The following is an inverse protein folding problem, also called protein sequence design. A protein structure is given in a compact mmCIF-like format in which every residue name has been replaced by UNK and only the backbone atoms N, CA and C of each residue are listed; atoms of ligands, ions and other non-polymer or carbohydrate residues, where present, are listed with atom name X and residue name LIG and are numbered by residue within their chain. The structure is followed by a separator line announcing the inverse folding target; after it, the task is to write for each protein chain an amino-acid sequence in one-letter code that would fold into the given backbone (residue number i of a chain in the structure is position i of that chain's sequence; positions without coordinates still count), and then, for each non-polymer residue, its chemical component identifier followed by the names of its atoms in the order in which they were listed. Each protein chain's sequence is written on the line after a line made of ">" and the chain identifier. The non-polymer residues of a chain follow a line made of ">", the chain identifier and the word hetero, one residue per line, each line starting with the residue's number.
data_IF_619229666708
#
_entry.id   IF_619229666708
#
_cell.length_a   1.000
_cell.length_b   1.000
_cell.length_c   1.000
_cell.angle_alpha   90.00
_cell.angle_beta   90.00
_cell.angle_gamma   90.00
#
_symmetry.space_group_name_H-M   'P 1'
#
loop_
_entity.id
_entity.type
_entity.pdbx_description
1 polymer ?
#
# COMPACT_ATOMS: atom_id res chain seq x y z
N UNK A 1 9.96 1.84 26.45
CA UNK A 1 9.37 0.95 25.22
C UNK A 1 11.05 0.45 24.51
N UNK A 2 10.95 -0.79 24.68
CA UNK A 2 12.44 -1.31 24.22
C UNK A 2 12.84 -1.25 22.88
N UNK A 3 13.75 -0.40 22.60
CA UNK A 3 14.28 -0.67 21.08
C UNK A 3 14.06 -1.94 20.11
N UNK A 4 13.91 -3.00 20.59
CA UNK A 4 14.54 -4.31 19.68
C UNK A 4 12.69 -4.38 19.37
N UNK A 5 12.08 -3.78 19.25
CA UNK A 5 10.90 -4.20 19.07
C UNK A 5 10.52 -3.44 17.49
N UNK A 6 10.77 -2.45 16.92
CA UNK A 6 10.91 -1.63 15.94
C UNK A 6 10.82 -2.15 14.68
N UNK A 7 11.70 -3.12 14.42
CA UNK A 7 12.70 -3.28 13.23
C UNK A 7 11.85 -5.00 12.98
N UNK A 8 11.09 -5.91 13.74
CA UNK A 8 10.90 -7.01 13.44
C UNK A 8 9.61 -7.51 12.51
N UNK A 9 9.74 -8.41 10.98
CA UNK A 9 9.14 -8.32 9.97
C UNK A 9 8.35 -10.00 10.75
N UNK A 10 6.78 -9.68 10.20
CA UNK A 10 6.17 -10.91 10.61
C UNK A 10 6.07 -11.89 9.75
N UNK A 11 6.77 -13.50 10.20
CA UNK A 11 7.08 -14.20 9.18
C UNK A 11 5.80 -14.76 8.08
N UNK A 12 4.66 -14.57 8.25
CA UNK A 12 3.38 -14.68 7.38
C UNK A 12 3.46 -13.20 6.41
N UNK A 13 3.96 -12.21 6.67
CA UNK A 13 4.37 -11.48 5.98
C UNK A 13 4.91 -11.18 4.33
N UNK A 14 6.05 -11.87 4.53
CA UNK A 14 6.34 -12.18 2.80
C UNK A 14 5.58 -12.99 2.07
N UNK A 15 4.87 -13.75 2.74
CA UNK A 15 3.75 -15.04 1.80
C UNK A 15 2.55 -14.30 1.42
N UNK A 16 2.11 -13.64 2.31
CA UNK A 16 0.73 -13.04 1.82
C UNK A 16 1.05 -12.28 1.11
N UNK A 17 2.07 -11.10 1.43
CA UNK A 17 2.68 -10.04 0.22
C UNK A 17 2.54 -10.69 -1.03
N UNK A 18 3.47 -11.62 -1.13
CA UNK A 18 3.48 -12.26 -2.76
C UNK A 18 1.56 -13.02 -3.04
N UNK A 19 0.96 -13.06 -1.99
CA UNK A 19 -0.61 -13.70 -2.50
C UNK A 19 -1.07 -12.28 -3.16
N UNK A 20 -1.38 -11.38 -2.30
CA UNK A 20 -1.56 -10.12 -2.73
C UNK A 20 -1.08 -9.64 -4.01
N UNK A 21 0.18 -9.75 -4.18
CA UNK A 21 0.95 -9.06 -5.49
C UNK A 21 0.48 -9.77 -6.92
N UNK A 22 -0.03 -11.16 -6.50
CA UNK A 22 0.13 -12.08 -7.10
C UNK A 22 -1.38 -12.00 -7.77
N UNK A 23 -2.45 -11.86 -6.63
CA UNK A 23 -3.99 -11.74 -6.81
C UNK A 23 -4.15 -10.35 -7.24
N UNK A 24 -4.06 -9.10 -7.16
CA UNK A 24 -4.28 -8.21 -7.23
C UNK A 24 -4.03 -7.88 -8.24
N UNK A 25 -2.99 -7.84 -9.34
CA UNK A 25 -3.47 -7.87 -10.87
C UNK A 25 -3.40 -8.99 -11.68
N UNK A 26 -3.95 -10.17 -10.90
CA UNK A 26 -4.26 -11.12 -12.05
C UNK A 26 -5.97 -10.89 -11.86
N UNK A 27 -6.54 -10.10 -10.88
CA UNK A 27 -8.05 -9.94 -10.89
C UNK A 27 -8.17 -8.69 -11.89
N UNK A 28 -7.17 -7.53 -12.03
CA UNK A 28 -7.07 -6.30 -13.23
C UNK A 28 -7.68 -7.28 -14.67
N UNK A 29 -6.91 -8.66 -14.95
CA UNK A 29 -6.65 -9.12 -16.38
C UNK A 29 -7.83 -10.44 -16.08
N UNK A 30 -8.43 -10.67 -15.05
CA UNK A 30 -9.18 -11.40 -15.25
C UNK A 30 -10.80 -11.72 -15.23
N UNK A 31 -11.01 -10.78 -14.21
CA UNK A 31 -12.67 -10.30 -14.30
C UNK A 31 -12.46 -9.46 -15.20
N UNK A 32 -12.42 -8.43 -15.98
CA UNK A 32 -13.20 -8.06 -16.87
C UNK A 32 -13.17 -8.58 -17.93
N UNK A 33 -12.57 -10.07 -18.59
CA UNK A 33 -12.57 -11.14 -19.54
C UNK A 33 -13.70 -12.34 -18.82
N UNK A 34 -14.38 -11.39 -17.81
CA UNK A 34 -15.69 -13.04 -17.05
C UNK A 34 -16.85 -12.35 -18.51
N UNK A 35 -17.28 -13.44 -19.11
CA UNK A 35 -18.23 -13.10 -19.55
C UNK A 35 -20.04 -13.41 -19.86
N UNK A 36 -19.54 -13.47 -18.28
CA UNK A 36 -21.29 -13.81 -17.65
C UNK A 36 -21.79 -13.12 -17.67
N UNK A 37 -21.71 -11.65 -17.80
CA UNK A 37 -22.27 -10.56 -17.87
C UNK A 37 -22.63 -9.95 -18.85
N UNK A 38 -21.52 -9.63 -19.94
CA UNK A 38 -21.51 -8.62 -21.15
C UNK A 38 -21.27 -9.17 -22.23
N UNK A 39 -22.42 -9.18 -22.85
CA UNK A 39 -22.23 -9.18 -24.41
C UNK A 39 -20.99 -8.56 -24.76
N UNK A 40 -19.79 -8.86 -25.17
CA UNK A 40 -18.94 -8.09 -25.84
C UNK A 40 -18.95 -7.52 -26.97
N UNK A 41 -19.05 -5.98 -27.49
CA UNK A 41 -19.26 -5.49 -28.91
C UNK A 41 -18.11 -6.76 -29.75
N UNK A 42 -18.37 -6.38 -31.33
CA UNK A 42 -17.87 -7.40 -32.21
C UNK A 42 -16.30 -6.16 -32.01
N UNK A 43 -15.27 -7.01 -32.08
CA UNK A 43 -13.75 -6.13 -31.93
C UNK A 43 -13.94 -5.39 -33.52
N UNK A 44 -13.50 -3.87 -33.28
CA UNK A 44 -13.69 -3.30 -34.46
C UNK A 44 -11.68 -3.03 -34.89
N UNK A 45 -11.62 -4.73 -35.99
CA UNK A 45 -11.09 -4.65 -36.41
C UNK A 45 -10.51 -3.58 -37.50
N UNK A 46 -9.51 -3.09 -37.39
CA UNK A 46 -8.94 -2.61 -38.03
C UNK A 46 -8.13 -3.18 -38.95
N UNK A 47 -7.93 -3.73 -40.05
CA UNK A 47 -6.93 -4.67 -40.76
C UNK A 47 -5.59 -4.33 -40.56
N UNK A 48 -5.20 -2.95 -40.09
CA UNK A 48 -3.92 -2.12 -40.23
C UNK A 48 -3.36 -2.20 -38.97
N UNK A 49 -4.16 -2.55 -37.76
CA UNK A 49 -3.32 -2.42 -36.22
C UNK A 49 -3.65 -3.83 -35.23
N UNK A 50 -2.80 -5.23 -35.94
CA UNK A 50 -3.20 -6.17 -34.95
C UNK A 50 -2.89 -5.93 -33.44
N UNK A 51 -4.17 -6.71 -32.47
CA UNK A 51 -3.85 -6.26 -31.11
C UNK A 51 -3.71 -8.13 -30.91
N UNK A 52 -3.16 -8.23 -29.49
CA UNK A 52 -3.25 -9.80 -29.25
C UNK A 52 -4.46 -10.17 -28.64
N UNK A 53 -4.79 -11.19 -28.79
CA UNK A 53 -6.47 -11.38 -28.57
C UNK A 53 -6.83 -11.61 -26.88
N UNK A 54 -5.84 -11.21 -25.69
CA UNK A 54 -6.07 -11.53 -24.74
C UNK A 54 -6.60 -9.92 -24.19
N UNK A 55 -5.52 -9.00 -24.71
CA UNK A 55 -6.24 -7.13 -24.92
C UNK A 55 -7.91 -7.39 -25.77
N UNK A 56 -8.46 -7.87 -26.65
CA UNK A 56 -9.15 -7.56 -27.02
C UNK A 56 -10.96 -7.42 -25.98
N UNK A 57 -10.74 -7.71 -25.04
CA UNK A 57 -11.57 -7.85 -23.93
C UNK A 57 -11.76 -6.64 -23.16
N UNK A 58 -10.17 -6.83 -22.74
CA UNK A 58 -9.98 -5.62 -22.07
C UNK A 58 -10.24 -3.99 -22.66
N UNK A 59 -9.94 -3.90 -23.54
CA UNK A 59 -9.88 -2.50 -24.57
C UNK A 59 -11.49 -2.35 -25.34
N UNK A 60 -11.89 -3.68 -25.53
CA UNK A 60 -13.45 -3.11 -25.80
C UNK A 60 -14.27 -2.04 -25.42
N UNK A 61 -14.06 -2.10 -23.87
CA UNK A 61 -14.76 -1.10 -22.98
C UNK A 61 -14.08 -0.71 -21.98
N UNK A 62 -13.35 0.22 -22.02
CA UNK A 62 -12.45 1.13 -21.03
C UNK A 62 -12.99 0.93 -19.76
N UNK A 63 -14.38 1.65 -19.78
CA UNK A 63 -15.27 1.73 -18.51
C UNK A 63 -14.80 0.57 -17.84
N UNK A 64 -16.25 -0.63 -18.00
CA UNK A 64 -16.32 -1.64 -18.05
C UNK A 64 -15.05 -2.66 -17.08
N UNK A 65 -13.83 -2.48 -17.96
CA UNK A 65 -12.80 -2.90 -17.61
C UNK A 65 -12.22 -2.36 -16.17
N UNK A 66 -12.42 -0.94 -16.01
CA UNK A 66 -11.50 -0.23 -15.13
C UNK A 66 -12.95 -0.20 -13.91
N UNK A 67 -13.95 -0.42 -14.04
CA UNK A 67 -15.21 -0.70 -13.08
C UNK A 67 -14.89 -1.68 -11.95
N UNK A 68 -14.53 -2.93 -12.76
CA UNK A 68 -14.43 -4.40 -12.66
C UNK A 68 -12.77 -4.29 -12.02
N UNK A 69 -11.74 -3.87 -12.47
CA UNK A 69 -10.74 -3.64 -11.49
C UNK A 69 -10.89 -3.06 -10.41
N UNK A 70 -11.58 -1.66 -10.40
CA UNK A 70 -12.23 -0.82 -9.23
C UNK A 70 -12.75 -2.13 -7.94
N UNK A 71 -13.57 -3.42 -8.65
CA UNK A 71 -14.34 -3.81 -7.64
C UNK A 71 -13.23 -5.24 -7.32
N UNK A 72 -12.25 -5.60 -7.88
CA UNK A 72 -11.44 -6.64 -7.76
C UNK A 72 -10.32 -5.54 -6.48
N UNK A 73 -10.17 -4.57 -7.10
CA UNK A 73 -9.16 -4.16 -5.80
C UNK A 73 -9.93 -3.31 -4.63
N UNK A 74 -11.07 -3.22 -4.67
CA UNK A 74 -11.97 -2.87 -3.51
C UNK A 74 -11.69 -4.58 -2.41
N UNK A 75 -12.23 -5.38 -3.25
CA UNK A 75 -12.04 -7.04 -2.92
C UNK A 75 -10.62 -7.22 -1.95
N UNK A 76 -9.70 -7.32 -2.91
CA UNK A 76 -8.55 -7.68 -2.22
C UNK A 76 -7.04 -6.73 -1.49
N UNK A 77 -7.54 -5.40 -2.05
CA UNK A 77 -6.98 -4.54 -1.02
C UNK A 77 -7.79 -4.23 0.44
N UNK A 78 -9.30 -4.74 0.59
CA UNK A 78 -10.27 -4.88 1.47
C UNK A 78 -9.28 -6.04 2.51
N UNK A 79 -9.33 -7.44 1.65
CA UNK A 79 -8.49 -8.36 2.52
C UNK A 79 -7.33 -7.93 3.17
N UNK A 80 -6.46 -7.83 2.39
CA UNK A 80 -4.87 -7.60 2.43
C UNK A 80 -5.23 -6.43 3.48
N UNK A 81 -5.81 -5.23 4.02
CA UNK A 81 -6.11 -4.32 4.63
C UNK A 81 -6.08 -4.82 5.98
N UNK A 82 -6.97 -5.87 5.68
CA UNK A 82 -6.98 -6.44 7.21
C UNK A 82 -5.76 -7.32 8.02
N UNK A 83 -5.04 -7.53 6.82
CA UNK A 83 -3.50 -8.15 7.43
C UNK A 83 -2.83 -7.40 7.80
N UNK A 84 -2.57 -6.12 7.11
CA UNK A 84 -1.84 -5.43 7.36
C UNK A 84 -2.35 -3.83 9.12
N UNK A 85 -3.48 -3.69 9.02
CA UNK A 85 -4.26 -3.74 10.31
C UNK A 85 -3.97 -4.43 11.37
N UNK A 86 -3.90 -5.60 11.75
CA UNK A 86 -3.25 -6.63 12.61
C UNK A 86 -1.82 -6.71 12.75
N UNK A 87 -1.05 -5.97 11.62
CA UNK A 87 0.48 -6.26 12.02
C UNK A 87 0.90 -4.47 12.78
N UNK A 88 -0.01 -3.48 12.39
CA UNK A 88 0.23 -2.00 12.57
C UNK A 88 -0.27 -2.18 14.29
N UNK A 89 -1.50 -2.86 14.30
CA UNK A 89 -2.13 -2.42 15.78
C UNK A 89 -1.75 -3.40 16.94
N UNK A 90 -1.10 -4.24 16.22
CA UNK A 90 -0.57 -6.16 17.40
C UNK A 90 0.70 -6.00 16.92
N UNK A 91 0.85 -5.65 16.19
CA UNK A 91 2.48 -5.90 16.42
C UNK A 91 2.62 -7.34 15.56
N UNK A 92 1.81 -8.35 15.13
CA UNK A 92 1.91 -9.77 14.11
C UNK A 92 0.73 -9.66 13.17
N UNK A 93 0.77 -10.74 12.70
CA UNK A 93 0.17 -11.05 10.82
C UNK A 93 -0.10 -12.29 11.27
N UNK A 94 -1.22 -12.85 11.80
CA UNK A 94 -1.68 -14.36 11.60
C UNK A 94 -1.63 -14.45 13.10
N UNK A 95 -2.06 -15.90 13.35
CA UNK A 95 -2.07 -16.18 14.51
C UNK A 95 -3.21 -15.78 15.71
N UNK A 96 -4.50 -15.67 15.22
CA UNK A 96 -5.35 -15.52 16.03
C UNK A 96 -6.36 -16.71 15.44
N UNK A 97 -6.58 -17.80 16.25
CA UNK A 97 -7.67 -18.86 15.67
C UNK A 97 -8.79 -18.18 14.95
N UNK A 98 -9.85 -18.79 14.37
CA UNK A 98 -10.83 -18.45 13.52
C UNK A 98 -11.77 -18.00 14.71
N UNK A 99 -12.05 -18.58 15.57
CA UNK A 99 -12.78 -18.37 16.85
C UNK A 99 -12.60 -16.56 17.42
N UNK A 100 -11.21 -16.58 18.11
CA UNK A 100 -10.74 -15.08 18.17
C UNK A 100 -10.75 -14.41 17.56
N UNK A 101 -11.05 -14.22 15.80
CA UNK A 101 -11.22 -13.66 14.84
C UNK A 101 -12.70 -13.60 14.81
N UNK A 102 -13.96 -14.52 15.11
CA UNK A 102 -15.07 -14.03 14.95
C UNK A 102 -15.32 -13.33 15.97
N UNK A 103 -15.08 -13.62 17.30
CA UNK A 103 -14.94 -12.71 18.48
C UNK A 103 -14.66 -11.30 18.68
N UNK A 104 -13.97 -11.02 18.03
CA UNK A 104 -13.39 -10.19 17.66
C UNK A 104 -14.22 -8.91 16.43
N UNK A 105 -14.99 -9.62 15.83
CA UNK A 105 -16.21 -8.49 14.94
C UNK A 105 -16.94 -8.17 15.61
N UNK A 106 -16.80 -6.74 16.55
CA UNK A 106 -17.16 -5.83 17.77
C UNK A 106 -17.49 -4.39 16.89
N UNK A 107 -18.68 -3.64 17.36
CA UNK A 107 -18.40 -2.20 16.74
C UNK A 107 -17.67 -1.61 16.36
N UNK A 108 -16.57 -1.72 16.83
CA UNK A 108 -15.42 -0.90 17.20
C UNK A 108 -14.43 -0.98 15.82
N UNK A 109 -14.81 -2.34 15.36
CA UNK A 109 -13.75 -3.28 13.81
C UNK A 109 -14.81 -2.57 12.72
N UNK A 110 -15.87 -2.71 12.88
CA UNK A 110 -17.23 -2.14 11.51
C UNK A 110 -16.86 -0.51 11.71
N UNK A 111 -16.62 0.22 12.66
CA UNK A 111 -16.59 1.66 12.35
C UNK A 111 -15.18 1.75 11.99
N UNK A 112 -14.03 1.38 12.45
CA UNK A 112 -13.02 1.19 11.44
C UNK A 112 -12.83 1.26 10.31
N UNK A 113 -13.96 0.10 9.55
CA UNK A 113 -14.02 -0.32 8.27
C UNK A 113 -14.91 0.93 7.39
N UNK A 114 -15.95 1.24 8.11
CA UNK A 114 -16.63 1.92 7.42
C UNK A 114 -16.08 3.56 7.31
N UNK A 115 -15.19 4.00 8.47
CA UNK A 115 -14.33 5.33 8.57
C UNK A 115 -13.27 5.17 7.08
N UNK A 116 -12.89 3.87 7.28
CA UNK A 116 -11.40 3.67 5.86
C UNK A 116 -12.73 4.12 4.67
N UNK A 117 -13.45 3.36 4.48
CA UNK A 117 -14.33 3.52 2.82
C UNK A 117 -14.48 4.85 3.01
N UNK A 118 -14.95 5.70 3.79
CA UNK A 118 -15.72 6.98 3.68
C UNK A 118 -14.61 7.69 3.34
N UNK A 119 -13.45 7.70 4.14
CA UNK A 119 -12.41 8.69 3.97
C UNK A 119 -11.46 7.59 2.92
N UNK A 120 -11.65 6.96 2.21
CA UNK A 120 -11.26 6.33 0.84
C UNK A 120 -12.15 7.38 -0.44
N UNK A 121 -13.34 7.36 -0.20
CA UNK A 121 -14.27 7.80 -1.06
C UNK A 121 -14.12 9.25 -0.98
N UNK A 122 -13.93 10.25 0.18
CA UNK A 122 -13.68 11.27 0.26
C UNK A 122 -12.19 11.52 -0.43
N UNK A 123 -11.42 10.74 -0.43
CA UNK A 123 -10.05 11.47 -1.21
C UNK A 123 -10.00 10.49 -2.75
N UNK A 124 -11.08 10.06 -2.68
CA UNK A 124 -11.26 9.79 -4.71
C UNK A 124 -11.62 11.00 -5.47
N UNK A 125 -12.59 11.94 -4.56
CA UNK A 125 -12.88 13.23 -5.12
C UNK A 125 -11.52 14.31 -5.29
N UNK A 126 -10.80 14.14 -3.54
CA UNK A 126 -9.78 14.95 -4.10
C UNK A 126 -8.77 14.52 -5.11
N UNK A 127 -8.42 13.23 -5.16
CA UNK A 127 -7.85 12.90 -6.55
C UNK A 127 -8.19 12.94 -7.89
N UNK A 128 -9.52 12.79 -7.63
CA UNK A 128 -10.17 13.42 -8.97
C UNK A 128 -9.99 14.78 -9.45
N UNK A 129 -10.35 15.62 -8.48
CA UNK A 129 -9.68 17.15 -9.05
C UNK A 129 -7.74 17.19 -9.25
N UNK A 130 -7.11 16.41 -8.66
CA UNK A 130 -5.70 16.73 -8.82
C UNK A 130 -5.31 15.93 -10.14
N UNK A 131 -5.99 14.99 -10.66
CA UNK A 131 -5.92 13.97 -12.09
C UNK A 131 -6.65 15.48 -13.17
N UNK A 132 -7.57 16.29 -12.93
CA UNK A 132 -8.19 17.07 -13.69
C UNK A 132 -7.36 18.27 -13.68
N UNK A 133 -6.32 18.69 -12.64
CA UNK A 133 -5.65 19.95 -12.90
C UNK A 133 -4.60 19.34 -13.65
N UNK A 134 -3.87 18.03 -13.48
CA UNK A 134 -3.18 17.59 -13.90
C UNK A 134 -3.36 17.10 -15.65
N UNK A 135 -4.47 17.55 -16.55
CA UNK A 135 -5.01 17.84 -17.73
C UNK A 135 -6.20 16.51 -17.81
N UNK A 136 -6.31 15.99 -16.98
CA UNK A 136 -7.73 15.21 -17.55
C UNK A 136 -8.65 15.99 -18.15
N UNK A 137 -9.60 15.15 -19.07
CA UNK A 137 -10.64 15.89 -19.14
C UNK A 137 -11.95 15.89 -18.48
N UNK A 138 -12.64 17.37 -17.87
CA UNK A 138 -13.07 18.05 -17.40
C UNK A 138 -14.46 17.19 -17.58
N UNK A 139 -15.12 17.69 -18.83
CA UNK A 139 -16.13 17.57 -19.44
C UNK A 139 -17.11 15.94 -20.50
N UNK A 140 -15.50 15.83 -21.26
CA UNK A 140 -16.09 14.49 -21.74
C UNK A 140 -16.13 12.98 -21.40
N UNK A 141 -14.98 12.77 -20.29
CA UNK A 141 -14.22 11.46 -19.42
C UNK A 141 -14.90 11.55 -18.37
N UNK A 142 -15.89 12.45 -17.32
CA UNK A 142 -16.08 12.01 -16.23
C UNK A 142 -16.38 10.99 -15.95
N UNK A 143 -16.55 10.01 -15.88
CA UNK A 143 -16.63 8.38 -15.49
C UNK A 143 -15.55 7.99 -15.53
N UNK A 144 -14.77 8.02 -16.47
CA UNK A 144 -13.45 7.30 -16.58
C UNK A 144 -12.45 7.86 -15.69
N UNK A 145 -12.21 9.08 -15.68
CA UNK A 145 -11.27 10.13 -14.96
C UNK A 145 -11.46 9.89 -13.03
N UNK A 146 -12.67 9.37 -12.99
CA UNK A 146 -13.75 9.19 -11.54
C UNK A 146 -13.45 7.72 -10.89
N UNK A 147 -13.34 6.79 -12.02
CA UNK A 147 -12.93 5.34 -11.62
C UNK A 147 -11.74 5.21 -11.57
N UNK A 148 -10.57 5.31 -12.44
CA UNK A 148 -9.17 6.31 -12.29
C UNK A 148 -9.24 6.56 -10.75
N UNK A 149 -9.71 7.72 -10.74
CA UNK A 149 -9.26 8.26 -9.01
C UNK A 149 -10.03 7.55 -8.08
N UNK A 150 -10.87 6.68 -8.43
CA UNK A 150 -11.14 5.46 -7.08
C UNK A 150 -10.86 4.69 -7.18
N UNK A 151 -10.25 4.12 -8.35
CA UNK A 151 -9.19 3.00 -8.09
C UNK A 151 -8.17 3.58 -7.36
N UNK A 152 -7.34 4.56 -7.59
CA UNK A 152 -6.13 5.41 -7.27
C UNK A 152 -6.33 5.23 -5.45
N UNK A 153 -7.60 5.66 -4.79
CA UNK A 153 -7.64 6.04 -3.24
C UNK A 153 -7.77 4.69 -2.76
N UNK A 154 -8.43 3.36 -3.33
CA UNK A 154 -8.00 2.05 -2.97
C UNK A 154 -7.25 1.80 -2.81
N UNK A 155 -5.77 1.87 -3.38
CA UNK A 155 -4.98 1.41 -3.54
C UNK A 155 -3.95 2.04 -2.67
N UNK A 156 -4.10 3.64 -2.62
CA UNK A 156 -3.00 4.05 -1.67
C UNK A 156 -3.78 4.82 -0.36
N UNK A 157 -5.02 4.79 0.01
CA UNK A 157 -5.44 5.73 0.95
C UNK A 157 -6.42 4.51 1.95
N UNK A 158 -7.06 3.74 1.01
CA UNK A 158 -8.01 2.62 2.70
C UNK A 158 -6.73 1.68 3.01
N UNK A 159 -5.60 1.30 2.53
CA UNK A 159 -5.22 0.51 3.88
C UNK A 159 -4.74 1.30 4.47
N UNK A 160 -3.91 2.26 4.83
CA UNK A 160 -3.50 3.76 5.40
C UNK A 160 -4.43 4.02 6.44
N UNK A 161 -6.01 4.05 5.97
CA UNK A 161 -7.05 4.66 6.79
C UNK A 161 -7.43 3.69 7.63
N UNK A 162 -7.46 1.90 7.15
CA UNK A 162 -7.98 1.40 7.90
C UNK A 162 -6.86 0.67 8.66
N UNK A 163 -5.87 0.68 8.72
CA UNK A 163 -4.45 0.66 9.63
C UNK A 163 -4.38 1.31 10.52
N UNK A 164 -4.19 2.71 10.32
CA UNK A 164 -3.95 4.33 11.63
C UNK A 164 -5.33 4.82 11.95
N UNK A 165 -6.35 4.21 11.15
CA UNK A 165 -7.65 5.11 11.09
C UNK A 165 -7.26 6.63 10.42
N UNK A 166 -8.40 6.95 9.76
CA UNK A 166 -8.44 8.70 9.28
C UNK A 166 -7.95 9.62 9.49
N UNK A 167 -7.07 10.50 9.48
CA UNK A 167 -7.12 11.74 10.06
C UNK A 167 -8.33 12.75 10.69
N UNK A 168 -7.81 13.26 11.47
CA UNK A 168 -9.00 13.95 12.26
C UNK A 168 -9.83 15.32 11.61
N UNK A 169 -10.06 15.41 10.72
CA UNK A 169 -11.02 16.01 9.49
C UNK A 169 -12.21 16.04 10.02
N UNK A 170 -12.81 17.34 9.96
CA UNK A 170 -14.38 17.23 10.19
C UNK A 170 -15.13 17.01 8.95
N UNK A 171 -15.12 15.74 8.62
CA UNK A 171 -16.02 15.55 7.09
C UNK A 171 -17.18 14.60 8.18
N UNK A 172 -18.29 15.09 6.96
CA UNK A 172 -19.24 14.73 7.08
C UNK A 172 -19.55 12.76 6.87
N UNK A 173 -20.08 11.61 7.78
CA UNK A 173 -20.52 10.70 7.49
C UNK A 173 -18.91 10.14 8.17
N UNK A 174 -17.91 10.85 8.82
CA UNK A 174 -17.02 10.01 9.29
C UNK A 174 -17.66 9.62 10.96
N UNK A 175 -17.67 8.55 11.77
CA UNK A 175 -18.34 8.32 12.75
C UNK A 175 -16.90 8.89 13.23
N UNK A 176 -17.18 9.43 14.27
CA UNK A 176 -16.21 10.36 15.30
C UNK A 176 -16.26 9.42 16.31
N UNK A 177 -15.04 8.55 17.08
CA UNK A 177 -15.60 8.28 18.29
C UNK A 177 -14.75 9.51 18.97
N UNK A 178 -14.69 9.50 20.70
CA UNK A 178 -14.32 10.61 21.39
C UNK A 178 -13.12 11.20 21.54
N UNK A 179 -12.50 9.73 21.08
CA UNK A 179 -10.68 10.02 21.46
C UNK A 179 -10.13 10.60 20.28
N UNK A 180 -11.34 11.30 18.80
CA UNK A 180 -9.80 11.44 17.82
C UNK A 180 -10.81 12.97 17.75
N UNK A 181 -11.24 13.50 18.44
CA UNK A 181 -11.60 14.97 18.54
C UNK A 181 -10.61 15.90 17.72
N UNK A 182 -10.49 16.60 17.15
CA UNK A 182 -9.57 17.55 16.36
C UNK A 182 -8.62 18.43 17.11
N UNK A 183 -8.98 18.67 18.43
CA UNK A 183 -8.32 19.16 20.05
C UNK A 183 -8.22 18.20 20.96
N UNK A 184 -7.94 16.93 20.55
CA UNK A 184 -7.33 16.18 21.52
C UNK A 184 -6.29 15.24 21.11
N UNK A 185 -5.40 15.72 22.35
CA UNK A 185 -3.53 15.27 21.88
C UNK A 185 -3.72 13.62 21.48
N UNK A 186 -4.18 12.92 21.01
CA UNK A 186 -4.37 11.40 20.07
C UNK A 186 -4.82 12.06 18.80
N UNK A 187 -5.65 12.72 18.57
CA UNK A 187 -6.14 12.99 17.17
C UNK A 187 -4.74 13.85 16.38
N UNK A 188 -4.20 14.82 17.31
CA UNK A 188 -2.83 15.62 17.09
C UNK A 188 -1.67 14.48 16.83
N UNK A 189 -1.36 13.79 17.52
CA UNK A 189 -0.27 12.42 17.14
C UNK A 189 -0.92 11.68 15.77
N UNK A 190 -2.06 11.35 15.97
CA UNK A 190 -2.45 10.99 14.54
C UNK A 190 -2.36 11.65 13.04
N UNK A 191 -2.54 13.11 13.61
CA UNK A 191 -2.51 13.67 12.20
C UNK A 191 -1.37 13.62 12.00
N UNK A 192 -0.15 14.45 12.76
CA UNK A 192 1.27 14.06 12.50
C UNK A 192 1.91 12.83 12.03
N UNK A 193 1.00 11.51 12.36
CA UNK A 193 1.40 10.75 11.62
C UNK A 193 1.17 10.79 10.26
N UNK A 194 0.17 11.00 10.18
CA UNK A 194 -0.20 11.03 8.41
C UNK A 194 0.54 12.28 7.88
N UNK A 195 0.99 13.41 8.33
CA UNK A 195 1.79 14.06 7.78
C UNK A 195 3.22 13.67 7.91
N UNK A 196 3.79 13.23 8.83
CA UNK A 196 5.20 12.29 8.53
C UNK A 196 5.29 11.18 7.48
N UNK A 197 4.16 10.65 7.50
CA UNK A 197 3.63 9.22 6.69
C UNK A 197 3.53 9.61 5.01
N UNK A 198 3.14 10.52 4.54
CA UNK A 198 2.30 11.08 3.42
C UNK A 198 2.96 12.40 3.00
N UNK A 199 3.65 13.27 3.90
CA UNK A 199 3.89 14.37 3.56
C UNK A 199 5.32 14.49 3.29
N UNK A 200 5.68 14.16 4.47
CA UNK A 200 7.50 13.89 4.50
C UNK A 200 7.94 12.75 4.41
N UNK A 201 7.24 12.22 3.61
CA UNK A 201 7.91 10.55 3.38
C UNK A 201 8.84 10.17 4.03
N UNK A 202 8.52 10.09 5.82
CA UNK A 202 9.63 9.53 6.40
C UNK A 202 8.98 8.46 7.51
N UNK A 203 8.97 7.43 6.50
CA UNK A 203 8.64 6.00 6.92
C UNK A 203 9.78 5.17 8.26
N UNK A 204 9.56 4.85 9.15
CA UNK A 204 10.49 4.61 10.64
C UNK A 204 10.30 2.90 10.77
N UNK A 205 9.47 2.41 10.56
CA UNK A 205 8.98 1.08 11.11
C UNK A 205 8.56 0.37 9.61
N UNK A 206 8.77 -1.01 9.46
CA UNK A 206 8.76 -1.97 8.43
C UNK A 206 7.18 -1.86 8.18
N UNK A 207 6.44 -1.73 9.67
CA UNK A 207 4.64 -1.83 8.54
C UNK A 207 4.19 -0.34 8.43
N UNK A 208 5.38 0.24 8.64
CA UNK A 208 5.22 1.76 7.89
C UNK A 208 5.49 1.94 6.32
N UNK A 209 6.45 1.45 6.35
CA UNK A 209 7.29 1.11 5.12
C UNK A 209 5.77 0.49 3.99
N UNK A 210 5.61 -0.15 4.27
CA UNK A 210 4.22 -1.05 3.97
C UNK A 210 3.28 -0.79 3.64
N UNK A 211 2.59 0.74 4.51
CA UNK A 211 1.74 1.77 4.09
C UNK A 211 2.30 2.45 2.81
N UNK A 212 3.36 3.22 3.03
CA UNK A 212 3.55 4.28 2.26
C UNK A 212 4.22 3.90 0.78
N UNK A 213 5.29 3.22 0.95
CA UNK A 213 5.50 2.53 -0.63
C UNK A 213 4.90 2.19 -1.44
N UNK A 214 3.35 1.17 -1.04
CA UNK A 214 2.84 0.85 -2.61
C UNK A 214 2.05 2.43 -2.84
N UNK A 215 1.28 3.33 -2.08
CA UNK A 215 0.98 4.47 -2.19
C UNK A 215 1.56 5.35 -3.16
N UNK A 216 2.71 5.73 -2.82
CA UNK A 216 4.04 6.02 -3.97
C UNK A 216 3.92 5.45 -5.16
N UNK A 217 4.37 4.13 -5.25
CA UNK A 217 4.28 3.35 -6.14
C UNK A 217 3.16 3.50 -7.02
N UNK A 218 1.83 3.58 -6.81
CA UNK A 218 0.47 3.90 -7.52
C UNK A 218 0.83 5.26 -7.93
N UNK A 219 1.01 6.33 -7.65
CA UNK A 219 0.56 7.31 -8.42
C UNK A 219 1.94 7.63 -9.46
N UNK A 220 3.27 7.26 -9.01
CA UNK A 220 4.43 6.98 -9.86
C UNK A 220 4.18 6.28 -11.34
N UNK A 221 3.44 4.45 -10.55
CA UNK A 221 3.00 4.26 -11.92
C UNK A 221 1.56 4.68 -12.73
N UNK A 222 0.47 5.14 -12.25
CA UNK A 222 -0.31 5.99 -13.12
C UNK A 222 0.43 7.22 -13.52
N UNK A 223 1.17 7.97 -13.29
CA UNK A 223 1.94 8.85 -14.01
C UNK A 223 2.37 8.62 -15.18
N UNK A 224 3.19 7.31 -14.74
CA UNK A 224 4.40 6.53 -16.08
C UNK A 224 2.96 6.15 -16.89
N UNK A 225 2.08 5.95 -16.54
CA UNK A 225 1.06 5.36 -17.69
C UNK A 225 0.29 6.21 -18.41
N UNK A 226 0.26 7.41 -17.97
CA UNK A 226 0.11 8.63 -19.16
C UNK A 226 0.88 9.12 -20.28
N UNK A 227 2.27 8.52 -20.17
CA UNK A 227 3.36 8.54 -21.11
C UNK A 227 2.48 7.72 -22.21
N UNK A 228 2.46 6.83 -22.60
CA UNK A 228 2.26 5.80 -23.82
C UNK A 228 0.93 6.69 -24.30
N UNK A 229 0.03 7.38 -23.61
CA UNK A 229 -1.13 7.99 -24.43
C UNK A 229 -0.48 9.43 -24.75
N UNK A 230 0.24 10.07 -24.65
CA UNK A 230 0.79 11.27 -25.13
C UNK A 230 1.66 11.29 -26.03
N UNK A 231 2.27 9.77 -26.19
CA UNK A 231 2.92 9.44 -27.51
C UNK A 231 2.16 9.08 -28.66
N UNK A 232 0.64 8.45 -28.61
CA UNK A 232 -0.22 8.19 -29.64
C UNK A 232 -0.08 7.16 -30.49
N UNK A 233 0.26 6.27 -30.14
CA UNK A 233 -0.04 5.07 -31.20
C UNK A 233 -1.07 4.54 -31.62
N UNK A 234 -2.13 5.56 -31.22
CA UNK A 234 -3.55 4.64 -32.10
C UNK A 234 -3.80 3.78 -31.70
N UNK A 235 -3.56 3.00 -30.51
CA UNK A 235 -3.64 1.77 -30.37
C UNK A 235 -4.97 1.79 -29.16
N UNK A 236 -5.72 1.04 -29.07
CA UNK A 236 -6.66 0.79 -28.22
C UNK A 236 -6.41 0.76 -26.85
N UNK A 237 -5.11 -0.24 -26.66
CA UNK A 237 -5.02 -0.61 -25.24
C UNK A 237 -4.38 0.73 -24.72
N UNK A 238 -4.21 1.86 -25.45
CA UNK A 238 -4.06 3.16 -24.89
C UNK A 238 -5.24 4.31 -24.38
N UNK A 239 -6.08 3.73 -24.67
CA UNK A 239 -7.47 4.07 -23.83
C UNK A 239 -8.08 5.17 -22.83
N UNK A 240 -8.28 5.85 -22.20
CA UNK A 240 -8.10 6.49 -21.23
C UNK A 240 -9.55 5.56 -20.65
N UNK A 241 -8.88 5.08 -18.76
CA UNK A 241 -8.20 5.70 -18.49
C UNK A 241 -6.97 4.41 -18.31
N UNK A 242 -7.55 3.32 -19.07
CA UNK A 242 -6.71 2.04 -19.46
C UNK A 242 -5.18 1.89 -18.51
N UNK A 243 -4.17 2.98 -19.20
CA UNK A 243 -2.85 2.84 -18.83
C UNK A 243 -2.88 3.47 -17.53
N UNK A 244 -2.92 4.01 -17.28
CA UNK A 244 -2.64 4.73 -15.94
C UNK A 244 -3.40 3.68 -14.84
N UNK A 245 -4.50 2.91 -15.47
CA UNK A 245 -5.15 2.32 -14.23
C UNK A 245 -4.45 0.82 -13.91
N UNK A 246 -3.50 -0.24 -15.06
CA UNK A 246 -2.95 -1.12 -15.07
C UNK A 246 -1.47 -0.94 -14.47
N UNK A 247 -1.24 0.61 -14.93
CA UNK A 247 0.66 1.00 -14.51
C UNK A 247 0.27 1.41 -13.07
N UNK A 248 -0.74 2.13 -12.47
CA UNK A 248 -0.90 2.17 -10.55
C UNK A 248 -0.99 0.87 -10.56
N UNK A 249 -1.13 0.04 -10.38
CA UNK A 249 -1.02 -1.38 -9.95
C UNK A 249 0.02 -1.72 -10.04
N UNK A 250 0.84 -1.95 -11.08
CA UNK A 250 1.72 -2.33 -11.21
C UNK A 250 2.91 -1.55 -10.06
N UNK A 251 2.73 -0.35 -10.67
CA UNK A 251 3.69 0.27 -9.02
C UNK A 251 3.74 0.14 -7.69
N UNK A 252 1.61 0.29 -7.85
CA UNK A 252 1.60 -0.19 -6.23
C UNK A 252 1.90 -1.26 -6.02
N UNK A 253 2.52 -2.53 -6.72
CA UNK A 253 3.00 -3.70 -6.63
C UNK A 253 4.59 -3.67 -6.51
N UNK A 254 5.14 -3.12 -7.03
CA UNK A 254 6.60 -2.80 -7.11
C UNK A 254 7.48 -2.11 -5.78
N UNK A 255 6.28 -1.48 -5.57
CA UNK A 255 6.35 -0.07 -3.96
C UNK A 255 5.98 -1.00 -2.85
N UNK A 256 5.38 -2.01 -3.30
CA UNK A 256 4.63 -2.93 -2.18
C UNK A 256 6.12 -4.57 -1.91
N UNK A 257 6.53 -4.51 -2.77
CA UNK A 257 7.83 -5.30 -3.14
C UNK A 257 9.22 -4.74 -2.54
N UNK A 258 9.28 -3.19 -3.00
CA UNK A 258 10.50 -2.30 -2.29
C UNK A 258 10.45 -1.99 -0.70
N UNK A 259 8.77 -2.03 -0.37
CA UNK A 259 8.92 -2.02 1.22
C UNK A 259 9.68 -2.87 2.02
N UNK A 260 8.99 -4.46 1.09
CA UNK A 260 9.74 -5.76 2.21
C UNK A 260 11.51 -5.57 1.66
N UNK A 261 11.68 -5.31 0.24
CA UNK A 261 13.46 -5.33 -0.09
C UNK A 261 13.81 -3.94 0.90
N UNK A 262 13.65 -3.04 1.43
CA UNK A 262 13.76 -1.95 1.91
C UNK A 262 13.86 -2.68 3.35
N UNK A 263 12.98 -2.89 3.80
CA UNK A 263 13.00 -3.57 5.21
C UNK A 263 14.07 -4.56 5.79
N UNK A 264 14.22 -5.60 4.62
CA UNK A 264 14.73 -6.36 5.03
C UNK A 264 16.10 -5.52 4.68
N UNK A 265 16.77 -5.27 4.47
CA UNK A 265 18.13 -4.51 3.93
C UNK A 265 18.43 -3.75 5.19
N UNK A 266 17.62 -3.17 5.86
CA UNK A 266 17.58 -2.30 7.25
C UNK A 266 17.82 -3.10 8.51
N UNK A 267 16.76 -4.16 8.32
CA UNK A 267 17.04 -5.25 9.51
C UNK A 267 18.72 -6.07 9.26
N UNK A 268 18.99 -6.40 8.15
CA UNK A 268 20.26 -6.80 7.92
C UNK A 268 21.26 -5.85 8.49
N UNK A 269 21.16 -4.74 8.04
CA UNK A 269 22.30 -3.72 8.79
C UNK A 269 22.30 -3.38 9.86
N UNK A 270 20.93 -3.69 10.67
CA UNK A 270 20.96 -3.05 12.13
C UNK A 270 21.34 -4.67 12.79
N UNK A 271 21.30 -5.92 12.33
CA UNK A 271 21.62 -7.47 12.96
C UNK A 271 23.52 -7.30 12.58
N UNK A 272 23.96 -6.44 11.20
CA UNK A 272 25.45 -6.47 11.53
C UNK A 272 25.75 -5.33 12.35
N UNK A 273 25.31 -4.33 12.58
CA UNK A 273 26.25 -3.30 13.52
C UNK A 273 25.95 -3.92 14.82
N UNK A 274 24.63 -4.51 15.40
CA UNK A 274 24.86 -5.41 16.59
C UNK A 274 25.74 -6.24 16.62
N UNK A 275 26.29 -6.88 15.85
CA UNK A 275 27.20 -8.08 15.53
C UNK A 275 28.39 -7.16 16.37
N UNK A 276 28.86 -6.38 15.43
CA UNK A 276 30.32 -5.87 15.51
C UNK A 276 30.37 -4.72 16.91
N UNK A 277 28.97 -4.56 17.26
CA UNK A 277 29.25 -4.18 18.89
C UNK A 277 29.55 -4.49 19.78
N UNK A 278 29.10 -5.94 19.96
CA UNK A 278 29.02 -7.10 20.43
C UNK A 278 30.59 -8.02 20.38
N UNK A 279 30.89 -7.56 19.45
CA UNK A 279 32.25 -8.13 19.35
C UNK A 279 33.51 -7.40 19.57
N UNK A 280 33.39 -6.13 19.62
CA UNK A 280 33.85 -4.88 19.81
C UNK A 280 34.05 -5.00 21.12
N UNK A 281 33.19 -5.36 22.13
CA UNK A 281 33.32 -4.74 23.62
C UNK A 281 33.79 -6.51 24.11
N UNK A 282 33.64 -7.78 23.29
CA UNK A 282 34.57 -8.97 23.61
C UNK A 282 36.00 -9.01 23.57
N UNK A 283 36.52 -8.10 22.36
CA UNK A 283 37.95 -7.35 21.90
C UNK A 283 38.24 -6.70 23.42
N UNK A 284 37.63 -5.40 23.43
CA UNK A 284 37.89 -4.67 24.78
C UNK A 284 37.90 -5.83 25.95
N UNK A 285 36.93 -6.58 26.59
CA UNK A 285 37.04 -7.31 27.53
C UNK A 285 38.40 -8.28 27.84
N UNK A 286 38.65 -8.76 26.15
CA UNK A 286 40.17 -9.19 26.39
C UNK A 286 41.33 -9.13 26.35
N UNK A 287 41.52 -7.63 25.99
CA UNK A 287 42.13 -6.76 26.24
C UNK A 287 42.83 -6.30 27.62
N UNK A 288 41.65 -5.94 28.03
CA UNK A 288 41.97 -5.69 29.69
C UNK A 288 42.18 -6.49 30.67
N UNK A 289 41.44 -7.68 30.22
CA UNK A 289 42.39 -9.01 30.85
C UNK A 289 43.41 -9.45 30.90
N UNK A 290 44.16 -9.41 29.79
CA UNK A 290 45.37 -9.40 29.61
C UNK A 290 46.15 -8.11 29.86
N UNK A 291 46.23 -7.18 30.09
CA UNK A 291 46.55 -6.22 30.71
C UNK A 291 46.93 -6.35 32.13
N UNK A 292 45.72 -6.56 32.79
CA UNK A 292 45.64 -7.19 34.35
C UNK A 292 46.33 -8.51 34.62
N UNK A 293 46.25 -9.90 34.01
CA UNK A 293 47.46 -10.71 33.79
C UNK A 293 48.88 -10.07 33.67
N UNK A 294 49.45 -9.33 32.69
CA UNK A 294 50.46 -8.77 32.65
C UNK A 294 50.73 -7.90 34.22
N UNK A 295 50.05 -6.49 34.12
CA UNK A 295 50.43 -5.74 35.57
C UNK A 295 50.49 -6.80 36.75
N UNK A 296 49.42 -7.72 36.54
CA UNK A 296 49.55 -8.47 38.32
C UNK A 296 50.86 -9.92 38.43
N UNK A 297 51.20 -9.89 37.05
CA UNK A 297 52.95 -9.92 36.72
C UNK A 297 54.12 -9.52 37.50
N UNK A 298 54.06 -8.46 37.47
CA UNK A 298 54.89 -7.18 37.61
C UNK A 298 55.19 -6.93 38.94
N UNK A 299 54.17 -7.19 39.23
CA UNK A 299 54.12 -6.48 40.66
C UNK A 299 54.60 -7.51 42.12
N UNK A 300 54.73 -9.15 41.47
CA UNK A 300 54.69 -9.84 41.99
C UNK A 300 56.58 -10.98 42.61
N UNK A 301 57.29 -10.35 41.57
CA UNK A 301 58.82 -10.04 41.31
C UNK A 301 59.65 -8.63 42.06
#
# INVERSE_FOLDING_TARGET
>A
MSASSSLTLPKQYPPLLLLHTLLLPASLFLLPQTSLVITLPAPERGLDKPQHPLLDPLTARPIVTVAWSVVGAAALVGWWAGWVREWVREGRMGGAGVETRLSRIGDKKATDVWNAWIFTLYASFAIHAVLVLFGAPITTHLMHTYLLSLLLSILTTFVPAYALGPPSLPLPLLSRNAGYAPDSSAGLIQNNTWIRLFAEFAPRTPSERALVYPAIGAFMGAWTGAIPIGLDWDRPWQAWPLTPAYSAVIGYVLGAIGALGTSGVLILAHMDTKSSAIDGKDTTKKAVAKKVKKGGKVKAA
#
